data_IF_960329141578
#
_entry.id   IF_960329141578
#
_cell.length_a   1.000
_cell.length_b   1.000
_cell.length_c   1.000
_cell.angle_alpha   90.00
_cell.angle_beta   90.00
_cell.angle_gamma   90.00
#
_symmetry.space_group_name_H-M   'P 1'
#
loop_
_entity.id
_entity.type
_entity.pdbx_description
1 polymer ?
#
# COMPACT_ATOMS: atom_id res chain seq x y z
N UNK A 1 61.77 -51.10 94.28
CA UNK A 1 61.93 -51.24 93.01
C UNK A 1 61.58 -50.33 91.90
N UNK A 2 62.39 -50.75 90.42
CA UNK A 2 61.94 -49.78 89.51
C UNK A 2 60.49 -49.39 89.01
N UNK A 3 60.93 -47.85 88.26
CA UNK A 3 59.93 -47.47 87.49
C UNK A 3 58.54 -47.50 87.32
N UNK A 4 58.01 -46.38 87.20
CA UNK A 4 57.13 -45.79 86.94
C UNK A 4 55.94 -44.47 86.25
N UNK A 5 57.17 -43.27 86.80
CA UNK A 5 56.96 -42.18 86.58
C UNK A 5 57.06 -41.54 85.95
N UNK A 6 57.31 -41.98 84.13
CA UNK A 6 57.78 -41.25 83.00
C UNK A 6 56.80 -41.26 81.87
N UNK A 7 55.55 -42.25 81.96
CA UNK A 7 54.48 -41.75 80.80
C UNK A 7 53.89 -40.82 80.94
N UNK A 8 53.64 -40.22 82.46
CA UNK A 8 52.95 -39.02 82.23
C UNK A 8 53.40 -37.46 81.49
N UNK A 9 54.33 -37.27 81.62
CA UNK A 9 55.41 -36.27 81.07
C UNK A 9 55.62 -35.91 79.68
N UNK A 10 55.98 -37.12 79.04
CA UNK A 10 55.50 -37.49 77.27
C UNK A 10 54.31 -37.54 76.75
N UNK A 11 52.96 -37.97 77.59
CA UNK A 11 51.73 -37.61 77.03
C UNK A 11 51.26 -36.26 77.09
N UNK A 12 51.98 -35.56 78.07
CA UNK A 12 51.39 -34.15 77.80
C UNK A 12 52.53 -33.18 76.91
N UNK A 13 53.53 -33.51 76.91
CA UNK A 13 54.51 -33.20 75.68
C UNK A 13 53.98 -33.45 74.41
N UNK A 14 53.52 -34.66 73.80
CA UNK A 14 52.56 -34.79 72.70
C UNK A 14 51.35 -33.96 72.42
N UNK A 15 50.69 -34.04 73.44
CA UNK A 15 48.81 -33.57 73.41
C UNK A 15 49.56 -31.66 73.06
N UNK A 16 50.37 -31.31 74.11
CA UNK A 16 50.78 -29.87 73.31
C UNK A 16 51.25 -29.68 72.42
N UNK A 17 52.24 -30.29 71.32
CA UNK A 17 52.49 -30.12 70.60
C UNK A 17 51.28 -30.38 69.26
N UNK A 18 50.20 -31.48 69.62
CA UNK A 18 49.08 -31.72 68.77
C UNK A 18 48.43 -30.43 68.73
N UNK A 19 48.15 -30.24 69.90
CA UNK A 19 47.38 -28.23 70.26
C UNK A 19 47.93 -27.42 69.46
N UNK A 20 49.13 -27.10 69.15
CA UNK A 20 49.85 -25.86 68.83
C UNK A 20 49.78 -26.43 67.17
N UNK A 21 49.92 -27.44 66.57
CA UNK A 21 49.32 -27.96 65.38
C UNK A 21 47.93 -27.87 64.39
N UNK A 22 47.03 -27.73 65.85
CA UNK A 22 45.83 -27.38 65.24
C UNK A 22 45.20 -26.18 65.57
N UNK A 23 45.88 -25.43 65.95
CA UNK A 23 46.18 -24.07 65.89
C UNK A 23 46.49 -23.67 64.57
N UNK A 24 47.50 -23.70 64.78
CA UNK A 24 47.96 -23.51 63.07
C UNK A 24 47.26 -24.03 61.72
N UNK A 25 46.88 -25.20 61.63
CA UNK A 25 45.72 -25.55 61.06
C UNK A 25 44.83 -24.88 60.86
N UNK A 26 44.27 -24.48 62.26
CA UNK A 26 42.83 -23.62 61.97
C UNK A 26 42.99 -22.78 61.64
N UNK A 27 44.29 -21.53 62.13
CA UNK A 27 44.80 -19.94 61.46
C UNK A 27 44.98 -20.41 59.70
N UNK A 28 45.68 -21.41 59.56
CA UNK A 28 45.51 -21.74 57.89
C UNK A 28 44.27 -21.91 57.18
N UNK A 29 43.26 -22.26 57.60
CA UNK A 29 42.07 -22.53 57.57
C UNK A 29 41.45 -21.23 57.39
N UNK A 30 41.17 -20.52 58.49
CA UNK A 30 40.69 -19.01 58.55
C UNK A 30 41.33 -18.18 57.61
N UNK A 31 42.61 -18.43 57.16
CA UNK A 31 43.65 -17.32 55.94
C UNK A 31 42.97 -18.28 54.93
N UNK A 32 42.58 -19.24 54.81
CA UNK A 32 42.66 -19.82 53.14
C UNK A 32 40.52 -19.42 52.93
N UNK A 33 39.83 -19.18 54.68
CA UNK A 33 38.71 -19.10 54.26
C UNK A 33 38.67 -17.55 53.54
N UNK A 34 39.41 -16.57 54.03
CA UNK A 34 39.56 -15.21 54.39
C UNK A 34 39.86 -14.56 53.08
N UNK A 35 40.62 -15.79 51.76
CA UNK A 35 40.84 -15.66 50.65
C UNK A 35 40.37 -15.60 49.62
N UNK A 36 39.24 -17.13 49.87
CA UNK A 36 38.19 -17.58 48.94
C UNK A 36 37.34 -16.16 48.84
N UNK A 37 37.10 -15.71 50.11
CA UNK A 37 36.05 -14.94 50.13
C UNK A 37 36.17 -13.37 49.52
N UNK A 38 37.72 -12.75 49.38
CA UNK A 38 38.44 -11.73 48.90
C UNK A 38 37.72 -12.00 47.25
N UNK A 39 38.41 -13.12 47.18
CA UNK A 39 38.46 -13.42 45.56
C UNK A 39 36.88 -14.12 45.03
N UNK A 40 35.98 -13.86 46.00
CA UNK A 40 34.42 -13.95 45.55
C UNK A 40 34.17 -12.82 45.18
N UNK A 41 34.28 -12.04 46.23
CA UNK A 41 33.78 -10.80 46.23
C UNK A 41 34.28 -9.90 45.25
N UNK A 42 35.78 -9.86 44.98
CA UNK A 42 36.44 -9.36 43.70
C UNK A 42 35.42 -10.08 42.49
N UNK A 43 35.42 -10.94 42.17
CA UNK A 43 34.79 -11.73 41.04
C UNK A 43 33.32 -10.96 40.88
N UNK A 44 32.36 -10.48 42.29
CA UNK A 44 31.47 -10.20 42.03
C UNK A 44 31.41 -8.93 41.46
N UNK A 45 32.41 -7.84 42.19
CA UNK A 45 32.03 -6.83 41.70
C UNK A 45 33.19 -6.17 40.05
N UNK A 46 33.46 -7.59 39.69
CA UNK A 46 33.31 -7.90 37.81
C UNK A 46 32.69 -7.47 37.05
N UNK A 47 32.04 -8.72 37.51
CA UNK A 47 30.84 -9.07 36.98
C UNK A 47 29.49 -7.99 37.35
N UNK A 48 29.51 -7.82 38.43
CA UNK A 48 28.42 -6.13 38.33
C UNK A 48 28.89 -5.26 37.63
N UNK A 49 30.43 -4.55 37.44
CA UNK A 49 31.43 -4.01 36.95
C UNK A 49 30.67 -3.59 35.20
N UNK A 50 31.01 -5.28 34.62
CA UNK A 50 30.82 -5.79 33.46
C UNK A 50 29.46 -5.26 33.13
N UNK A 51 28.17 -5.73 33.57
CA UNK A 51 26.93 -5.47 33.79
C UNK A 51 26.37 -4.20 33.29
N UNK A 52 26.56 -3.35 34.97
CA UNK A 52 26.49 -1.75 34.69
C UNK A 52 27.25 -1.31 33.51
N UNK A 53 28.40 -1.56 33.00
CA UNK A 53 28.66 -0.93 31.44
C UNK A 53 28.51 -1.41 30.34
N UNK A 54 27.72 -2.74 30.55
CA UNK A 54 26.90 -3.30 29.10
C UNK A 54 25.73 -2.63 29.30
N UNK A 55 25.02 -2.66 30.32
CA UNK A 55 23.70 -1.60 30.48
C UNK A 55 23.98 0.05 30.13
N UNK A 56 24.80 0.72 30.45
CA UNK A 56 25.12 2.10 29.87
C UNK A 56 25.57 2.27 28.83
N UNK A 57 25.98 1.10 28.35
CA UNK A 57 26.24 1.44 26.53
C UNK A 57 24.89 1.37 25.67
N UNK A 58 23.98 0.26 25.96
CA UNK A 58 22.93 -0.05 25.81
C UNK A 58 21.82 0.78 26.13
N UNK A 59 21.72 1.56 27.17
CA UNK A 59 21.30 2.93 27.04
C UNK A 59 21.37 4.47 26.50
N UNK A 60 23.04 4.16 26.17
CA UNK A 60 23.76 5.32 25.24
C UNK A 60 23.22 4.94 23.94
N UNK A 61 22.81 4.07 23.46
CA UNK A 61 22.51 3.62 22.17
C UNK A 61 20.84 4.05 21.69
N UNK A 62 20.09 3.26 23.02
CA UNK A 62 18.69 3.68 22.96
C UNK A 62 18.56 5.32 22.68
N UNK A 63 19.58 5.95 23.60
CA UNK A 63 19.37 7.57 23.22
C UNK A 63 19.56 7.90 22.63
N UNK A 64 20.48 7.64 21.84
CA UNK A 64 21.02 7.98 20.37
C UNK A 64 19.74 7.75 19.28
N UNK A 65 19.11 6.60 19.50
CA UNK A 65 18.48 5.96 18.75
C UNK A 65 17.35 6.98 18.78
N UNK A 66 16.18 7.15 20.11
CA UNK A 66 15.74 7.93 20.22
C UNK A 66 15.91 9.24 19.59
N UNK A 67 17.06 10.51 19.39
CA UNK A 67 17.44 11.26 19.25
C UNK A 67 17.32 11.56 17.89
N UNK A 68 17.71 10.60 17.15
CA UNK A 68 17.50 9.86 15.68
C UNK A 68 16.31 10.11 15.49
N UNK A 69 15.15 8.96 16.34
CA UNK A 69 14.10 9.12 15.55
C UNK A 69 12.98 10.72 15.84
N UNK A 70 13.60 11.25 17.07
CA UNK A 70 13.09 12.58 16.94
C UNK A 70 13.16 14.03 15.95
N UNK A 71 14.70 13.06 15.92
CA UNK A 71 14.77 14.30 14.49
C UNK A 71 14.30 14.15 13.13
N UNK A 72 14.18 12.47 12.78
CA UNK A 72 13.48 12.48 11.80
C UNK A 72 11.80 12.82 12.13
N UNK A 73 11.72 12.79 12.81
CA UNK A 73 10.05 13.27 12.74
C UNK A 73 9.74 15.00 12.55
N UNK A 74 10.63 15.28 13.25
CA UNK A 74 10.74 16.75 12.81
C UNK A 74 11.23 16.66 11.57
N UNK A 75 12.13 16.30 11.11
CA UNK A 75 12.37 16.38 9.24
C UNK A 75 11.11 16.36 8.69
N UNK A 76 10.46 15.25 8.67
CA UNK A 76 9.10 14.78 8.00
C UNK A 76 8.12 15.47 8.28
N UNK A 77 7.91 16.28 9.38
CA UNK A 77 6.84 17.99 9.67
C UNK A 77 7.30 18.73 8.96
N UNK A 78 8.71 18.97 8.50
CA UNK A 78 9.07 20.71 8.10
C UNK A 78 9.39 20.09 6.28
N UNK A 79 10.11 18.82 5.99
CA UNK A 79 9.61 18.74 4.80
C UNK A 79 7.83 19.02 4.66
N UNK A 80 6.88 18.15 4.69
CA UNK A 80 5.78 18.52 4.50
C UNK A 80 5.59 20.14 4.68
N UNK A 81 5.44 20.56 5.43
CA UNK A 81 5.41 21.94 5.27
C UNK A 81 5.97 22.92 4.31
N UNK A 82 7.27 21.98 3.41
CA UNK A 82 7.82 23.18 2.75
C UNK A 82 7.67 22.52 1.69
N UNK A 83 6.88 21.49 1.37
CA UNK A 83 6.27 20.57 -0.08
C UNK A 83 5.05 21.54 0.30
N UNK A 84 3.76 22.10 1.19
CA UNK A 84 3.41 22.95 0.86
C UNK A 84 2.96 24.57 0.66
N UNK A 85 4.27 25.01 0.98
CA UNK A 85 4.64 26.00 0.37
C UNK A 85 5.42 25.55 -0.99
N UNK A 86 6.05 25.68 -1.75
CA UNK A 86 6.72 25.16 -2.53
C UNK A 86 5.64 24.83 -3.57
N UNK A 87 4.39 24.35 -3.27
CA UNK A 87 3.10 24.28 -4.08
C UNK A 87 2.52 25.42 -4.31
N UNK A 88 2.40 26.01 -3.04
CA UNK A 88 1.68 27.22 -3.32
C UNK A 88 2.20 28.24 -3.86
N UNK A 89 3.88 27.97 -4.14
CA UNK A 89 4.93 28.79 -4.82
C UNK A 89 4.64 28.98 -6.06
N UNK A 90 4.38 27.54 -6.98
CA UNK A 90 4.63 26.91 -7.88
C UNK A 90 3.65 27.56 -9.06
N UNK A 91 2.33 27.71 -8.47
CA UNK A 91 0.90 28.81 -9.20
C UNK A 91 1.37 27.75 -10.52
N UNK A 92 1.01 26.34 -10.90
CA UNK A 92 1.48 25.38 -12.03
C UNK A 92 -0.45 25.06 -12.61
N UNK A 93 -1.13 25.48 -11.73
CA UNK A 93 -2.52 25.07 -11.55
C UNK A 93 -2.75 22.86 -11.41
N UNK A 94 -2.09 22.69 -11.06
CA UNK A 94 -2.13 21.15 -10.67
C UNK A 94 -2.67 21.19 -9.28
N UNK A 95 -3.39 20.36 -8.57
CA UNK A 95 -4.24 20.11 -7.37
C UNK A 95 -3.74 19.72 -6.38
N UNK A 96 -3.83 19.76 -5.21
CA UNK A 96 -3.71 19.41 -3.55
C UNK A 96 -4.85 17.94 -4.27
N UNK A 97 -4.03 16.92 -3.93
CA UNK A 97 -4.79 15.83 -3.72
C UNK A 97 -5.39 15.29 -2.53
N UNK A 98 -4.72 16.50 -1.24
CA UNK A 98 -5.35 16.28 0.08
C UNK A 98 -6.90 17.72 0.08
N UNK A 99 -7.11 17.82 -0.92
CA UNK A 99 -8.36 18.72 -1.08
C UNK A 99 -8.87 18.10 -1.61
N UNK A 100 -10.22 17.34 -2.04
CA UNK A 100 -11.27 16.85 -2.48
C UNK A 100 -12.05 17.52 -3.52
N UNK A 101 -12.21 18.95 -3.61
CA UNK A 101 -12.76 20.00 -3.97
C UNK A 101 -12.01 20.16 -5.48
N UNK A 102 -10.44 20.32 -5.16
CA UNK A 102 -9.42 20.35 -6.25
C UNK A 102 -9.18 19.19 -7.21
N UNK A 103 -9.14 18.02 -6.88
CA UNK A 103 -9.37 16.98 -7.32
C UNK A 103 -10.76 16.63 -8.03
N UNK A 104 -11.61 16.46 -7.85
CA UNK A 104 -13.16 16.34 -8.36
C UNK A 104 -13.00 17.30 -9.40
N UNK A 105 -13.02 18.45 -9.11
CA UNK A 105 -12.50 19.41 -10.44
C UNK A 105 -11.81 19.48 -11.66
N UNK A 106 -10.54 18.82 -10.81
CA UNK A 106 -9.53 18.26 -11.78
C UNK A 106 -9.99 17.24 -13.12
N UNK A 107 -10.68 15.94 -12.55
CA UNK A 107 -10.84 14.86 -12.95
C UNK A 107 -12.48 15.21 -13.82
N UNK A 108 -13.22 16.08 -13.31
CA UNK A 108 -14.19 16.90 -14.12
C UNK A 108 -13.70 17.29 -15.31
N UNK A 109 -12.91 18.82 -14.74
CA UNK A 109 -12.76 19.47 -16.38
C UNK A 109 -11.40 18.20 -17.32
N UNK A 110 -10.82 17.64 -16.50
CA UNK A 110 -10.53 16.76 -17.92
C UNK A 110 -11.10 15.85 -18.54
N UNK A 111 -12.61 15.30 -17.79
CA UNK A 111 -13.28 13.95 -18.39
C UNK A 111 -13.95 14.57 -19.62
N UNK A 112 -14.40 16.10 -19.42
CA UNK A 112 -15.06 17.11 -20.64
C UNK A 112 -13.95 17.59 -21.47
N UNK A 113 -12.72 17.70 -21.46
CA UNK A 113 -11.96 18.14 -22.61
C UNK A 113 -11.29 17.13 -23.21
N UNK A 114 -11.33 17.11 -24.39
CA UNK A 114 -11.28 16.63 -25.98
C UNK A 114 -10.15 16.17 -26.18
N UNK A 115 -9.41 15.11 -25.43
CA UNK A 115 -8.00 15.10 -25.71
C UNK A 115 -8.46 14.22 -27.15
N UNK A 116 -7.87 15.02 -28.04
CA UNK A 116 -8.19 14.93 -29.54
C UNK A 116 -6.95 13.92 -30.15
N UNK A 117 -5.81 14.14 -29.19
CA UNK A 117 -4.26 12.94 -29.83
C UNK A 117 -3.94 12.48 -28.28
N UNK A 118 -3.05 11.43 -28.92
CA UNK A 118 -2.73 10.41 -27.74
C UNK A 118 -1.73 11.38 -27.55
N UNK A 119 -0.95 12.22 -27.73
CA UNK A 119 0.07 13.06 -26.78
C UNK A 119 0.13 13.86 -26.13
N UNK A 120 -0.96 14.24 -26.58
CA UNK A 120 -1.84 15.80 -25.37
C UNK A 120 -2.59 14.49 -23.92
N UNK A 121 -2.55 13.34 -24.36
CA UNK A 121 -2.63 12.10 -22.73
C UNK A 121 -1.32 12.26 -21.85
N UNK A 122 -0.27 11.90 -23.30
CA UNK A 122 1.02 11.77 -22.56
C UNK A 122 1.70 12.75 -21.81
N UNK A 123 0.94 14.05 -22.40
CA UNK A 123 2.07 15.33 -21.38
C UNK A 123 0.82 15.31 -20.42
N UNK A 124 -0.74 15.16 -20.75
CA UNK A 124 -1.61 15.08 -19.10
C UNK A 124 -1.36 14.13 -17.75
N UNK A 125 -1.04 12.78 -18.57
CA UNK A 125 -0.71 11.81 -17.71
C UNK A 125 0.57 11.71 -16.67
N UNK A 126 1.37 12.85 -17.04
CA UNK A 126 2.88 12.91 -15.61
C UNK A 126 2.10 13.85 -14.70
N UNK A 127 1.11 14.47 -14.74
CA UNK A 127 0.57 15.26 -13.65
C UNK A 127 -0.27 14.23 -12.70
N UNK A 128 -1.48 13.11 -13.53
CA UNK A 128 -1.74 12.03 -13.10
C UNK A 128 -1.21 11.64 -12.30
N UNK A 129 0.09 10.92 -12.85
CA UNK A 129 1.14 10.16 -11.62
C UNK A 129 1.17 11.02 -10.70
N UNK A 130 2.03 12.29 -10.79
CA UNK A 130 2.45 12.94 -9.15
C UNK A 130 1.47 12.96 -8.73
N UNK A 131 -0.08 12.80 -8.79
CA UNK A 131 -1.51 12.91 -7.75
C UNK A 131 -1.25 11.68 -7.40
N UNK A 132 -1.07 10.89 -8.18
CA UNK A 132 -1.21 9.24 -8.01
C UNK A 132 -0.18 9.08 -6.75
N UNK A 133 1.13 9.42 -7.26
CA UNK A 133 2.18 9.05 -6.43
C UNK A 133 2.16 9.76 -5.22
N UNK A 134 1.50 10.94 -4.84
CA UNK A 134 1.49 11.71 -3.30
C UNK A 134 0.53 11.42 -3.17
N UNK A 135 -0.57 11.08 -3.21
CA UNK A 135 -1.65 9.78 -2.47
C UNK A 135 -0.93 8.41 -1.80
N UNK A 136 -0.27 7.64 -2.73
CA UNK A 136 0.65 6.76 -2.20
C UNK A 136 1.23 6.77 -0.93
N UNK A 137 2.18 8.26 -1.17
CA UNK A 137 3.13 8.36 -0.34
C UNK A 137 2.55 8.65 0.91
N UNK A 138 1.20 9.22 1.01
CA UNK A 138 0.52 9.44 2.08
C UNK A 138 -0.11 8.64 2.69
N UNK A 139 -0.27 7.47 1.81
CA UNK A 139 -1.15 6.48 2.77
C UNK A 139 -0.16 5.40 3.33
N UNK A 140 1.15 5.58 3.02
CA UNK A 140 2.37 5.02 3.37
C UNK A 140 2.93 5.18 3.91
N UNK A 141 3.11 6.61 4.24
CA UNK A 141 3.57 7.54 5.69
C UNK A 141 2.63 7.93 6.53
N UNK A 142 1.46 7.61 6.78
CA UNK A 142 0.65 8.36 7.55
C UNK A 142 0.79 7.90 8.42
N UNK A 143 1.12 7.95 10.17
CA UNK A 143 0.50 7.22 11.35
C UNK A 143 -0.46 6.75 11.27
N UNK A 144 -1.15 6.02 12.04
CA UNK A 144 -2.93 5.37 12.45
C UNK A 144 -3.39 6.50 12.58
N UNK A 145 -2.32 7.98 13.81
CA UNK A 145 -3.19 8.95 13.98
C UNK A 145 -3.58 10.03 13.17
N UNK A 146 -2.36 9.88 12.23
CA UNK A 146 -2.35 11.39 11.07
C UNK A 146 -3.53 11.01 10.21
N UNK A 147 -4.32 9.98 9.86
CA UNK A 147 -5.62 9.36 9.10
C UNK A 147 -6.24 8.99 9.81
N UNK A 148 -7.50 9.09 9.22
CA UNK A 148 -9.15 8.31 9.44
C UNK A 148 -9.03 6.71 8.81
N UNK A 149 -9.31 5.73 8.84
CA UNK A 149 -9.75 4.92 7.91
C UNK A 149 -10.31 5.54 6.48
N UNK A 150 -11.71 6.36 6.99
CA UNK A 150 -12.33 7.28 6.32
C UNK A 150 -11.88 7.53 4.92
N UNK A 151 -10.50 8.59 5.38
CA UNK A 151 -9.75 9.33 4.44
C UNK A 151 -8.81 8.27 3.86
N UNK A 152 -8.01 7.29 4.35
CA UNK A 152 -7.85 6.14 3.77
C UNK A 152 -8.25 5.26 2.63
N UNK A 153 -9.89 4.91 2.99
CA UNK A 153 -10.80 4.96 2.01
C UNK A 153 -10.70 5.70 0.91
N UNK A 154 -10.91 7.06 0.66
CA UNK A 154 -11.44 8.09 -0.21
C UNK A 154 -9.85 8.20 -1.34
N UNK A 155 -8.58 8.73 0.14
CA UNK A 155 -7.36 8.40 -0.99
C UNK A 155 -6.82 6.97 -2.13
N UNK A 156 -7.75 5.91 -1.94
CA UNK A 156 -7.77 4.95 -2.64
C UNK A 156 -8.62 5.09 -3.41
N UNK A 157 -9.84 5.77 -3.50
CA UNK A 157 -11.12 5.54 -4.66
C UNK A 157 -10.38 6.62 -5.17
N UNK A 158 -9.94 8.24 -4.86
CA UNK A 158 -9.30 8.79 -5.75
C UNK A 158 -8.08 8.17 -6.82
N UNK A 159 -7.54 7.24 -6.15
CA UNK A 159 -5.94 6.65 -6.89
C UNK A 159 -6.87 5.73 -8.15
N UNK A 160 -7.90 5.08 -7.83
CA UNK A 160 -8.52 4.40 -8.74
C UNK A 160 -9.38 5.30 -9.77
N UNK A 161 -10.20 6.01 -9.66
CA UNK A 161 -10.91 7.01 -10.09
C UNK A 161 -9.58 8.14 -11.31
N UNK A 162 -8.34 8.38 -10.97
CA UNK A 162 -7.48 8.65 -11.47
C UNK A 162 -6.85 7.67 -12.43
N UNK A 163 -7.07 6.60 -12.29
CA UNK A 163 -6.68 5.28 -13.07
C UNK A 163 -7.03 4.98 -14.28
N UNK A 164 -8.52 4.68 -14.22
CA UNK A 164 -9.59 4.62 -14.57
C UNK A 164 -9.70 5.71 -15.88
N UNK A 165 -9.53 7.14 -15.53
CA UNK A 165 -9.63 8.28 -16.21
C UNK A 165 -8.41 8.45 -17.09
N UNK A 166 -7.45 8.30 -16.75
CA UNK A 166 -6.47 8.00 -17.55
C UNK A 166 -6.14 6.50 -18.76
N UNK A 167 -6.98 5.72 -18.35
CA UNK A 167 -7.06 4.69 -19.17
C UNK A 167 -8.34 4.87 -20.00
N UNK A 168 -9.35 5.24 -19.62
CA UNK A 168 -10.49 6.26 -20.51
C UNK A 168 -10.22 7.28 -21.68
N UNK A 169 -9.01 7.81 -20.86
CA UNK A 169 -8.66 9.33 -21.96
C UNK A 169 -7.69 8.35 -22.98
N UNK A 170 -6.83 7.68 -22.65
CA UNK A 170 -6.00 6.79 -23.85
C UNK A 170 -7.02 5.97 -24.65
N UNK A 171 -8.33 5.51 -24.63
CA UNK A 171 -9.17 5.13 -25.30
C UNK A 171 -9.65 5.86 -26.25
N UNK A 172 -10.31 7.23 -25.75
CA UNK A 172 -10.85 8.50 -26.71
C UNK A 172 -10.46 9.10 -27.78
N UNK A 173 -8.45 9.38 -27.01
CA UNK A 173 -7.56 9.36 -28.27
C UNK A 173 -7.08 8.41 -29.47
N UNK A 174 -7.27 6.95 -28.61
CA UNK A 174 -7.57 5.77 -29.73
C UNK A 174 -8.46 6.47 -30.83
N UNK A 175 -9.68 6.13 -30.23
CA UNK A 175 -10.73 6.38 -30.93
C UNK A 175 -10.79 6.94 -31.50
N UNK A 176 -10.00 8.11 -31.41
CA UNK A 176 -10.38 10.25 -32.33
C UNK A 176 -8.91 9.14 -33.42
N UNK A 177 -7.53 8.86 -32.91
CA UNK A 177 -6.91 8.95 -34.36
C UNK A 177 -7.21 7.62 -35.16
N UNK A 178 -8.17 6.50 -34.88
CA UNK A 178 -9.38 5.40 -35.46
C UNK A 178 -10.31 6.29 -36.61
N UNK A 179 -10.51 7.35 -36.36
CA UNK A 179 -11.64 8.27 -36.84
C UNK A 179 -11.12 8.49 -37.88
N UNK A 180 -9.78 8.66 -38.24
CA UNK A 180 -8.80 9.69 -39.05
C UNK A 180 -7.91 9.01 -39.70
N UNK A 181 -8.00 7.34 -39.79
CA UNK A 181 -6.23 6.34 -39.85
C UNK A 181 -6.26 6.19 -40.94
N UNK A 182 -7.28 6.48 -42.19
CA UNK A 182 -6.94 6.92 -43.92
C UNK A 182 -6.14 7.83 -44.36
N UNK A 183 -6.07 8.47 -43.51
CA UNK A 183 -5.09 10.50 -43.47
C UNK A 183 -3.56 9.72 -43.21
N UNK A 184 -3.35 8.64 -42.62
CA UNK A 184 -2.29 7.85 -41.79
C UNK A 184 -1.88 6.56 -42.56
N UNK A 185 -2.64 6.68 -43.72
CA UNK A 185 -2.35 5.32 -44.46
C UNK A 185 -0.97 5.12 -45.20
N UNK A 186 0.30 4.21 -44.62
CA UNK A 186 1.39 3.89 -45.48
C UNK A 186 1.52 3.64 -46.91
N UNK A 187 2.02 3.77 -47.39
CA UNK A 187 2.12 4.10 -48.91
C UNK A 187 2.44 2.66 -49.25
N UNK A 188 3.46 2.11 -48.63
CA UNK A 188 4.30 0.00 -48.91
C UNK A 188 3.11 -0.47 -48.88
N UNK A 189 2.26 -0.72 -47.59
CA UNK A 189 1.47 -1.77 -47.40
C UNK A 189 -0.07 -1.42 -47.24
N UNK A 190 -0.51 -0.09 -47.18
CA UNK A 190 -1.64 0.72 -47.45
C UNK A 190 -2.83 0.30 -45.58
N UNK A 191 -1.54 -0.09 -44.84
CA UNK A 191 -2.33 0.00 -43.35
C UNK A 191 -1.81 1.23 -42.88
N UNK A 192 -2.66 1.54 -41.35
CA UNK A 192 -1.87 2.94 -40.69
C UNK A 192 -1.17 2.15 -39.74
N UNK A 193 0.33 2.32 -39.74
CA UNK A 193 0.81 2.40 -37.88
C UNK A 193 1.10 3.37 -37.11
N UNK A 194 1.31 3.93 -36.22
CA UNK A 194 1.88 4.83 -35.39
C UNK A 194 2.55 4.46 -33.96
N UNK A 195 4.13 5.12 -33.84
CA UNK A 195 4.66 5.05 -32.40
C UNK A 195 4.66 6.01 -31.94
N UNK A 196 4.09 6.30 -30.73
CA UNK A 196 4.35 7.40 -29.95
C UNK A 196 5.28 7.06 -28.12
N UNK A 197 5.91 7.52 -28.12
CA UNK A 197 6.94 7.14 -26.98
C UNK A 197 7.25 8.29 -25.85
N UNK A 198 6.87 8.17 -24.42
CA UNK A 198 7.93 9.08 -23.47
C UNK A 198 8.67 8.19 -22.69
N UNK A 199 8.99 8.61 -21.56
CA UNK A 199 9.93 8.35 -20.27
C UNK A 199 9.55 7.00 -20.26
N UNK A 200 8.09 6.94 -19.65
CA UNK A 200 6.81 6.00 -18.85
C UNK A 200 6.33 4.93 -19.83
N UNK A 201 5.91 5.88 -21.06
CA UNK A 201 5.17 4.91 -21.93
C UNK A 201 5.55 4.59 -23.50
N UNK A 202 5.34 3.44 -23.75
CA UNK A 202 4.96 4.02 -25.31
C UNK A 202 4.13 2.76 -25.80
N UNK A 203 3.45 4.28 -26.93
CA UNK A 203 2.28 3.77 -27.06
C UNK A 203 2.27 3.61 -29.02
N UNK A 204 1.74 1.79 -28.87
CA UNK A 204 1.89 1.52 -30.67
C UNK A 204 0.32 1.32 -31.24
N UNK A 205 -0.05 1.52 -32.47
CA UNK A 205 -1.42 1.22 -33.07
C UNK A 205 -0.91 1.12 -34.49
N UNK A 206 -1.89 0.10 -35.15
CA UNK A 206 -1.70 -0.15 -36.04
C UNK A 206 -3.30 -1.09 -36.82
N UNK A 207 -3.58 -0.04 -37.87
CA UNK A 207 -4.84 -0.52 -38.32
C UNK A 207 -4.83 -1.28 -39.45
N UNK A 208 -5.69 -2.35 -39.81
CA UNK A 208 -6.16 -3.28 -41.34
C UNK A 208 -6.69 -2.46 -42.02
N UNK A 209 -5.99 -1.31 -42.90
CA UNK A 209 -7.25 -0.87 -43.64
C UNK A 209 -7.58 -1.21 -45.22
N UNK A 210 -6.25 -2.12 -45.82
CA UNK A 210 -6.34 -3.28 -46.43
C UNK A 210 -7.33 -4.53 -46.23
N UNK A 211 -6.88 -5.30 -45.42
CA UNK A 211 -7.62 -6.59 -45.16
C UNK A 211 -6.94 -7.52 -45.97
N UNK A 212 -5.59 -7.40 -46.15
CA UNK A 212 -4.68 -8.20 -47.09
C UNK A 212 -4.12 -9.36 -46.17
N UNK A 213 -4.33 -10.59 -46.46
CA UNK A 213 -3.54 -11.95 -45.28
C UNK A 213 -1.65 -11.79 -45.71
N UNK A 214 -1.23 -10.96 -46.66
CA UNK A 214 -0.16 -10.84 -46.66
C UNK A 214 0.57 -9.89 -45.55
N UNK A 215 -0.38 -8.88 -45.04
CA UNK A 215 -0.31 -8.36 -43.43
C UNK A 215 -0.35 -9.06 -42.63
N UNK A 216 -0.68 -10.34 -42.27
CA UNK A 216 -1.20 -10.82 -41.01
C UNK A 216 0.09 -10.81 -39.91
N UNK A 217 0.81 -9.97 -39.83
CA UNK A 217 1.95 -9.58 -39.01
C UNK A 217 2.35 -8.35 -39.06
N UNK A 218 3.10 -7.86 -37.80
CA UNK A 218 3.77 -6.65 -37.85
C UNK A 218 4.81 -6.45 -36.77
N UNK A 219 5.84 -5.51 -36.74
CA UNK A 219 6.80 -5.44 -35.83
C UNK A 219 6.51 -3.46 -35.96
N UNK A 220 6.51 -3.04 -34.97
CA UNK A 220 6.97 -1.75 -34.23
C UNK A 220 8.58 -1.53 -33.81
N UNK A 221 9.24 -1.35 -35.25
CA UNK A 221 10.74 -1.90 -34.78
C UNK A 221 10.93 -0.74 -34.04
N UNK A 222 10.65 0.50 -33.72
CA UNK A 222 11.59 1.66 -32.52
C UNK A 222 11.08 1.23 -31.11
N UNK A 223 10.16 0.33 -31.09
CA UNK A 223 9.44 -0.28 -29.49
C UNK A 223 9.72 -1.44 -29.37
N UNK A 224 10.59 -2.38 -29.97
CA UNK A 224 10.97 -3.96 -29.92
C UNK A 224 9.77 -4.92 -29.74
N UNK A 225 8.37 -4.37 -30.69
CA UNK A 225 7.03 -4.91 -30.47
C UNK A 225 6.36 -5.43 -31.67
N UNK A 226 5.83 -6.52 -31.42
CA UNK A 226 5.12 -6.93 -32.59
C UNK A 226 3.87 -7.95 -32.67
N UNK A 227 3.20 -8.07 -33.38
CA UNK A 227 2.27 -9.17 -33.21
C UNK A 227 2.10 -10.43 -34.46
N UNK A 228 1.12 -11.55 -34.37
CA UNK A 228 0.79 -11.96 -35.58
C UNK A 228 -0.93 -12.14 -35.31
N UNK A 229 -1.45 -11.75 -36.31
CA UNK A 229 -3.02 -12.23 -36.42
C UNK A 229 -3.15 -13.49 -36.82
N UNK A 230 -4.60 -14.23 -36.53
CA UNK A 230 -4.96 -15.61 -37.37
C UNK A 230 -5.37 -14.85 -38.28
N UNK A 231 -6.28 -15.75 -39.37
CA UNK A 231 -6.61 -15.47 -40.61
C UNK A 231 -7.47 -14.50 -40.72
N UNK A 232 -8.37 -15.02 -40.05
CA UNK A 232 -9.95 -14.23 -39.62
C UNK A 232 -9.78 -13.52 -39.39
N UNK A 233 -8.83 -12.69 -38.30
CA UNK A 233 -8.37 -10.91 -38.28
C UNK A 233 -7.87 -10.37 -39.25
N UNK A 234 -7.20 -10.96 -40.01
CA UNK A 234 -6.31 -10.39 -41.02
C UNK A 234 -7.52 -9.68 -42.42
N UNK A 235 -8.28 -10.61 -42.06
CA UNK A 235 -9.00 -10.20 -43.00
C UNK A 235 -10.32 -9.16 -42.97
N UNK A 236 -10.38 -9.03 -41.58
CA UNK A 236 -11.51 -7.85 -40.84
C UNK A 236 -10.75 -6.40 -41.02
N UNK A 237 -11.51 -5.87 -40.46
CA UNK A 237 -11.31 -4.61 -39.98
C UNK A 237 -10.88 -4.51 -38.15
N UNK A 238 -9.82 -4.96 -38.39
CA UNK A 238 -9.41 -4.97 -36.87
C UNK A 238 -8.04 -3.80 -36.69
N UNK A 239 -8.06 -2.89 -35.93
CA UNK A 239 -6.93 -2.34 -35.00
C UNK A 239 -6.21 -2.98 -34.06
N UNK A 240 -5.15 -3.18 -33.93
CA UNK A 240 -4.08 -3.55 -32.57
C UNK A 240 -3.23 -2.67 -32.07
N UNK A 241 -3.71 -2.61 -30.64
CA UNK A 241 -2.99 -1.17 -29.91
C UNK A 241 -2.77 -1.66 -28.88
N UNK A 242 -0.94 -1.41 -29.12
CA UNK A 242 0.31 -2.27 -27.64
C UNK A 242 0.14 -0.69 -26.53
N UNK A 243 0.07 -0.92 -25.71
CA UNK A 243 -0.08 0.23 -24.43
C UNK A 243 1.14 -0.65 -23.55
N UNK A 244 2.27 -0.12 -23.45
CA UNK A 244 3.47 -0.97 -22.39
C UNK A 244 3.62 0.38 -21.53
N UNK A 245 3.66 0.34 -20.38
CA UNK A 245 3.54 1.17 -19.12
C UNK A 245 5.09 0.78 -18.25
N UNK A 246 5.47 1.90 -17.30
CA UNK A 246 6.34 1.56 -16.37
C UNK A 246 5.62 1.62 -15.30
N UNK A 247 4.69 2.21 -15.04
CA UNK A 247 3.62 1.99 -13.89
C UNK A 247 2.52 1.00 -13.93
N UNK A 248 1.78 0.42 -13.19
CA UNK A 248 0.44 0.02 -13.09
C UNK A 248 -0.72 0.90 -12.85
N UNK A 249 -1.96 0.73 -14.06
CA UNK A 249 -3.13 1.26 -13.68
C UNK A 249 -4.06 0.57 -13.87
N UNK A 250 -4.24 -0.99 -13.63
CA UNK A 250 -5.09 -1.63 -13.32
C UNK A 250 -5.03 -2.32 -12.40
N UNK A 251 -3.91 -2.60 -12.01
CA UNK A 251 -3.59 -2.89 -10.66
C UNK A 251 -4.44 -2.33 -9.07
N UNK A 252 -5.23 -3.10 -8.30
CA UNK A 252 -5.73 -2.05 -7.04
C UNK A 252 -4.86 -2.09 -6.13
N UNK A 253 -3.95 -3.09 -5.97
CA UNK A 253 -3.52 -3.79 -4.99
C UNK A 253 -2.06 -3.57 -4.24
N UNK A 254 -0.59 -2.99 -5.17
CA UNK A 254 0.41 -2.77 -4.55
C UNK A 254 0.31 -2.02 -3.38
N UNK A 255 -1.09 -1.15 -2.86
CA UNK A 255 -0.28 -0.51 -1.54
C UNK A 255 -1.09 -1.51 -0.24
N UNK A 256 -1.84 -2.17 -0.88
CA UNK A 256 -2.30 -2.83 0.03
C UNK A 256 -1.48 -4.52 0.60
N UNK A 257 -0.71 -4.86 -1.00
CA UNK A 257 0.40 -5.49 -0.06
C UNK A 257 1.78 -5.06 0.45
N UNK A 258 1.46 -4.25 0.87
CA UNK A 258 2.78 -4.03 1.64
C UNK A 258 2.39 -3.30 3.10
N UNK A 259 1.30 -4.61 3.44
CA UNK A 259 0.83 -4.76 4.72
C UNK A 259 2.42 -5.67 5.78
N UNK A 260 2.91 -4.76 6.01
CA UNK A 260 3.64 -5.28 7.12
C UNK A 260 2.71 -5.73 8.25
N UNK A 261 2.95 -6.94 9.15
CA UNK A 261 2.14 -7.96 9.99
C UNK A 261 1.79 -7.03 10.70
N UNK A 262 0.29 -6.77 11.13
CA UNK A 262 -0.44 -6.07 11.93
C UNK A 262 0.52 -6.75 13.37
N UNK A 263 0.41 -6.41 14.36
CA UNK A 263 0.82 -7.08 15.53
C UNK A 263 -0.58 -7.01 16.51
N UNK A 264 -1.37 -7.92 16.15
CA UNK A 264 -2.45 -8.19 16.94
C UNK A 264 -2.86 -9.44 17.33
N UNK A 265 -3.07 -9.27 18.69
CA UNK A 265 -3.67 -10.34 19.28
C UNK A 265 -2.50 -11.66 19.50
N UNK A 266 -1.44 -11.57 20.34
CA UNK A 266 -1.60 -13.10 21.52
C UNK A 266 -1.18 -12.07 22.72
N UNK A 267 -1.78 -11.41 23.80
CA UNK A 267 -1.40 -11.74 25.17
C UNK A 267 -1.98 -12.72 25.70
N UNK A 268 -1.20 -13.67 25.71
CA UNK A 268 -0.96 -14.58 26.43
C UNK A 268 -0.27 -14.27 27.41
N UNK A 269 -0.06 -14.29 28.92
CA UNK A 269 0.48 -13.93 29.83
C UNK A 269 0.59 -15.72 30.51
N UNK A 270 1.30 -16.25 29.54
CA UNK A 270 1.87 -17.71 29.58
C UNK A 270 3.13 -17.35 31.30
N UNK A 271 2.11 -17.53 32.57
CA UNK A 271 2.32 -17.98 34.11
C UNK A 271 3.63 -19.31 33.91
N UNK A 272 4.55 -19.28 34.39
CA UNK A 272 5.76 -19.73 34.59
C UNK A 272 5.43 -20.99 35.33
N UNK A 273 5.12 -22.17 34.87
CA UNK A 273 4.83 -23.24 35.28
C UNK A 273 6.16 -23.89 35.91
N UNK A 274 5.63 -23.92 37.35
CA UNK A 274 6.58 -24.76 38.55
C UNK A 274 5.85 -26.18 39.02
N UNK A 275 6.11 -27.45 38.95
CA UNK A 275 5.32 -28.11 39.07
C UNK A 275 4.72 -28.46 40.42
N UNK A 276 3.51 -29.47 40.30
CA UNK A 276 3.10 -29.97 41.64
C UNK A 276 4.24 -31.31 42.24
N UNK A 277 3.95 -31.55 43.31
CA UNK A 277 2.50 -31.92 44.19
C UNK A 277 2.99 -31.83 46.02
N UNK A 278 1.58 -31.65 46.41
CA UNK A 278 1.06 -32.77 47.48
C UNK A 278 -0.37 -32.67 48.09
N UNK A 279 -1.34 -32.81 47.42
CA UNK A 279 -2.57 -32.41 47.70
C UNK A 279 -3.37 -33.00 48.85
N UNK A 280 -4.81 -32.76 49.77
CA UNK A 280 -5.60 -33.11 50.04
C UNK A 280 -7.05 -32.58 49.81
N UNK A 281 -7.91 -33.55 49.58
CA UNK A 281 -9.50 -33.35 49.27
C UNK A 281 -10.22 -33.54 50.76
N UNK A 282 -11.44 -33.69 51.01
CA UNK A 282 -12.36 -33.41 49.80
C UNK A 282 -13.25 -32.39 50.18
N UNK A 283 -14.28 -32.37 49.42
CA UNK A 283 -15.87 -31.40 50.41
C UNK A 283 -16.67 -30.60 49.37
N UNK A 284 -17.88 -31.08 48.72
CA UNK A 284 -19.37 -30.61 48.72
C UNK A 284 -19.62 -29.32 48.40
N UNK A 285 -20.72 -28.78 47.24
CA UNK A 285 -21.96 -29.80 46.67
C UNK A 285 -22.46 -28.70 46.02
N UNK A 286 -23.11 -29.68 44.96
CA UNK A 286 -24.45 -29.26 43.98
C UNK A 286 -24.56 -27.92 43.59
N UNK A 287 -25.15 -28.32 42.20
CA UNK A 287 -26.38 -27.50 41.26
C UNK A 287 -26.15 -26.05 40.47
N UNK A 288 -26.83 -26.36 39.70
CA UNK A 288 -28.01 -25.95 38.99
C UNK A 288 -27.90 -24.32 38.68
N UNK A 289 -28.31 -23.65 37.15
CA UNK A 289 -28.41 -22.10 37.25
C UNK A 289 -28.77 -21.78 35.58
N UNK A 290 -29.82 -22.48 35.08
CA UNK A 290 -30.30 -22.62 34.08
C UNK A 290 -31.14 -20.87 33.40
N UNK A 291 -30.75 -19.89 32.89
CA UNK A 291 -32.17 -19.17 31.92
C UNK A 291 -31.54 -17.99 31.52
N UNK A 292 -31.53 -18.29 30.05
CA UNK A 292 -32.46 -17.34 28.98
C UNK A 292 -33.73 -17.42 28.67
N UNK A 293 -34.46 -16.69 28.37
CA UNK A 293 -34.21 -15.25 27.20
C UNK A 293 -35.48 -14.32 27.38
N UNK A 294 -35.02 -13.25 26.49
CA UNK A 294 -35.74 -13.25 25.72
C UNK A 294 -36.58 -11.29 25.53
N UNK A 295 -36.64 -11.23 23.98
CA UNK A 295 -37.05 -9.75 23.53
C UNK A 295 -38.80 -10.05 23.08
N UNK A 296 -39.43 -8.95 23.10
CA UNK A 296 -40.55 -8.62 21.75
C UNK A 296 -39.97 -7.14 21.43
N UNK A 297 -40.11 -6.53 20.14
CA UNK A 297 -40.92 -5.91 19.65
C UNK A 297 -42.17 -4.66 20.19
N UNK A 298 -41.72 -3.47 19.47
CA UNK A 298 -42.17 -2.92 18.29
C UNK A 298 -43.27 -1.74 18.84
N UNK A 299 -43.90 -1.08 18.86
CA UNK A 299 -45.08 -0.37 17.63
C UNK A 299 -44.74 0.45 17.07
N UNK A 300 -45.74 1.08 16.23
CA UNK A 300 -45.59 2.38 15.67
C UNK A 300 -46.37 3.63 16.44
N UNK A 301 -46.11 5.14 16.14
CA UNK A 301 -47.04 5.92 16.30
C UNK A 301 -46.71 7.52 16.07
N UNK A 302 -47.61 8.18 15.00
CA UNK A 302 -46.75 9.39 14.43
C UNK A 302 -47.98 10.75 14.13
N UNK A 303 -47.84 11.26 13.37
CA UNK A 303 -48.77 12.38 12.60
C UNK A 303 -48.44 14.08 13.43
N UNK A 304 -48.54 14.86 12.02
CA UNK A 304 -48.59 16.59 12.15
C UNK A 304 -47.66 17.56 12.73
N UNK A 305 -47.29 18.42 12.21
CA UNK A 305 -47.85 19.41 11.29
C UNK A 305 -47.71 20.88 11.92
N UNK A 306 -47.93 21.49 11.11
CA UNK A 306 -47.89 21.81 9.82
C UNK A 306 -47.53 23.94 9.47
N UNK A 307 -46.58 24.26 8.68
CA UNK A 307 -46.77 25.36 7.65
C UNK A 307 -45.24 25.84 7.43
N UNK A 308 -45.06 26.31 5.94
CA UNK A 308 -45.89 27.09 4.90
C UNK A 308 -44.97 28.55 5.00
N UNK A 309 -43.99 28.83 3.54
CA UNK A 309 -43.80 30.17 2.68
C UNK A 309 -43.15 29.68 1.73
N UNK A 310 -43.12 29.86 0.28
CA UNK A 310 -43.95 30.08 -0.47
C UNK A 310 -43.65 31.41 -0.65
N UNK A 311 -42.79 31.74 -2.20
CA UNK A 311 -42.27 32.99 -2.72
C UNK A 311 -42.67 32.18 -4.11
N UNK A 312 -43.46 33.43 -5.58
CA UNK A 312 -43.12 33.25 -6.78
C UNK A 312 -43.27 34.26 -7.93
N UNK A 313 -42.75 33.97 -9.06
CA UNK A 313 -42.70 34.84 -9.84
C UNK A 313 -43.01 33.90 -11.37
N UNK A 314 -43.51 34.60 -12.60
CA UNK A 314 -44.40 33.71 -13.07
C UNK A 314 -44.61 35.13 -14.67
N UNK A 315 -44.14 34.64 -16.01
CA UNK A 315 -44.25 34.22 -17.19
C UNK A 315 -44.34 33.69 -17.97
N UNK A 316 -44.62 32.58 -18.57
CA UNK A 316 -46.47 33.45 -19.68
C UNK A 316 -45.53 34.81 -20.72
N UNK A 317 -46.24 34.26 -21.75
CA UNK A 317 -46.16 33.75 -22.88
C UNK A 317 -46.02 34.55 -24.37
N UNK A 318 -46.00 33.64 -25.80
CA UNK A 318 -47.39 32.25 -26.45
C UNK A 318 -46.60 32.38 -27.66
N UNK A 319 -47.78 31.65 -28.07
CA UNK A 319 -47.13 30.95 -29.69
C UNK A 319 -47.09 31.83 -30.94
N UNK A 320 -46.77 31.97 -32.16
CA UNK A 320 -47.84 30.67 -32.56
C UNK A 320 -47.51 30.68 -34.36
N UNK A 321 -47.36 29.29 -35.30
CA UNK A 321 -48.02 28.77 -36.07
C UNK A 321 -47.72 29.08 -37.73
N UNK A 322 -47.34 28.05 -38.55
CA UNK A 322 -47.71 28.12 -40.06
C UNK A 322 -46.22 28.47 -41.02
N UNK A 323 -46.20 28.40 -42.25
CA UNK A 323 -47.27 27.08 -42.87
C UNK A 323 -45.65 26.59 -44.22
N UNK A 324 -45.66 25.48 -44.51
CA UNK A 324 -45.56 24.83 -45.86
C UNK A 324 -44.69 25.42 -46.94
N UNK A 325 -43.34 24.52 -47.78
CA UNK A 325 -44.28 23.72 -49.01
C UNK A 325 -43.51 22.69 -49.41
N UNK A 326 -43.44 22.24 -50.53
CA UNK A 326 -42.98 20.93 -50.78
C UNK A 326 -41.26 20.53 -51.74
N UNK A 327 -40.85 20.09 -51.81
CA UNK A 327 -41.04 18.77 -53.08
C UNK A 327 -39.99 17.33 -52.74
N UNK A 328 -39.75 16.71 -53.66
CA UNK A 328 -39.01 15.08 -53.65
C UNK A 328 -37.76 15.19 -53.90
N UNK A 329 -36.63 14.30 -54.01
CA UNK A 329 -36.59 13.37 -54.50
C UNK A 329 -36.03 12.09 -53.77
N UNK A 330 -35.88 10.60 -54.19
CA UNK A 330 -35.37 9.70 -53.74
C UNK A 330 -33.87 9.52 -53.47
N UNK A 331 -33.51 8.72 -52.80
CA UNK A 331 -32.76 7.75 -52.40
C UNK A 331 -32.64 6.84 -50.86
N UNK A 332 -32.45 5.30 -50.90
CA UNK A 332 -32.12 4.45 -50.11
C UNK A 332 -30.62 4.60 -49.19
N UNK A 333 -30.46 3.85 -47.96
CA UNK A 333 -30.93 2.87 -47.60
C UNK A 333 -30.63 3.04 -45.86
N UNK A 334 -30.94 1.79 -45.46
CA UNK A 334 -30.72 0.95 -44.22
C UNK A 334 -30.24 1.69 -42.76
N UNK A 335 -31.58 2.08 -42.14
CA UNK A 335 -31.44 1.69 -40.60
C UNK A 335 -30.67 0.55 -40.26
N UNK A 336 -28.94 0.55 -39.83
CA UNK A 336 -28.07 -0.49 -38.64
C UNK A 336 -27.80 0.39 -37.95
N UNK A 337 -28.13 0.18 -36.53
CA UNK A 337 -28.06 0.14 -35.17
C UNK A 337 -26.56 0.61 -34.65
N UNK A 338 -26.60 1.68 -33.59
CA UNK A 338 -25.55 1.69 -33.16
C UNK A 338 -25.10 0.69 -32.43
N UNK A 339 -23.65 0.30 -32.22
CA UNK A 339 -23.27 -0.90 -32.13
C UNK A 339 -21.68 -0.52 -31.15
N UNK A 340 -21.58 -0.43 -29.52
CA UNK A 340 -20.33 -0.45 -29.30
C UNK A 340 -19.66 -1.72 -29.21
N UNK A 341 -18.36 -0.63 -29.85
CA UNK A 341 -17.17 -1.80 -30.60
C UNK A 341 -16.96 -2.80 -29.10
N UNK A 342 -16.72 -3.60 -29.05
CA UNK A 342 -16.06 -4.86 -28.00
C UNK A 342 -14.60 -5.21 -28.39
N UNK A 343 -14.02 -4.62 -27.80
CA UNK A 343 -12.74 -4.61 -27.80
C UNK A 343 -12.21 -5.78 -26.46
N UNK A 344 -11.08 -6.52 -27.37
CA UNK A 344 -10.82 -8.19 -26.69
C UNK A 344 -9.58 -7.81 -25.96
N UNK A 345 -9.66 -8.26 -24.71
CA UNK A 345 -8.40 -8.04 -23.67
C UNK A 345 -7.86 -9.30 -23.53
N UNK A 346 -6.29 -8.84 -23.89
CA UNK A 346 -5.13 -10.16 -23.91
C UNK A 346 -4.42 -9.48 -22.94
N UNK A 347 -4.28 -10.09 -21.80
CA UNK A 347 -3.16 -10.17 -20.83
C UNK A 347 -2.08 -10.79 -20.83
N UNK A 348 -0.60 -10.18 -20.98
CA UNK A 348 0.71 -10.60 -20.76
C UNK A 348 1.55 -9.83 -19.62
N UNK A 349 1.79 -11.09 -18.31
CA UNK A 349 2.56 -10.37 -17.26
C UNK A 349 3.84 -10.30 -17.93
N UNK A 350 4.79 -9.47 -17.71
CA UNK A 350 6.18 -10.07 -17.65
C UNK A 350 6.70 -9.87 -16.72
N UNK A 351 7.40 -10.58 -15.72
CA UNK A 351 8.03 -10.81 -14.53
C UNK A 351 9.20 -9.35 -14.27
N UNK A 352 9.34 -8.60 -14.96
CA UNK A 352 10.03 -7.24 -14.68
C UNK A 352 9.59 -6.14 -14.91
N UNK A 353 8.65 -5.68 -13.83
CA UNK A 353 8.56 -4.11 -13.46
C UNK A 353 8.20 -3.30 -14.67
N UNK A 354 7.04 -3.88 -15.23
CA UNK A 354 6.87 -3.34 -16.85
C UNK A 354 5.79 -4.15 -17.53
N UNK A 355 4.73 -3.49 -17.73
CA UNK A 355 3.54 -3.82 -18.21
C UNK A 355 3.07 -3.80 -19.72
N UNK A 356 3.23 -4.73 -20.11
CA UNK A 356 3.02 -4.95 -21.88
C UNK A 356 1.59 -5.49 -22.14
N UNK A 357 0.37 -4.53 -22.59
CA UNK A 357 -1.18 -4.47 -22.80
C UNK A 357 -1.00 -4.94 -23.96
N UNK A 358 -1.87 -5.42 -24.70
CA UNK A 358 -2.37 -5.99 -26.21
C UNK A 358 -3.83 -5.94 -26.46
N UNK A 359 -4.51 -4.48 -27.13
CA UNK A 359 -6.07 -4.74 -27.57
C UNK A 359 -6.46 -4.92 -28.58
N UNK A 360 -7.55 -5.60 -28.89
CA UNK A 360 -8.29 -5.93 -30.29
C UNK A 360 -8.96 -5.05 -30.34
N UNK A 361 -9.23 -3.89 -31.14
CA UNK A 361 -10.34 -3.48 -31.57
C UNK A 361 -10.69 -3.79 -32.97
N UNK A 362 -12.13 -3.96 -32.58
CA UNK A 362 -12.65 -5.04 -34.15
C UNK A 362 -13.73 -3.91 -34.43
#
# INVERSE_FOLDING_TARGET
>A
MKFNGKNGKSKKGKEARLKAEALLRAQQEEEERLERERLYQERLEKLEAKYQGERQSELAELHSLQQKFLSAQQWKMDYRKQAKWEHYLSCDGTPDPTVPQEINTFMSLWRDDQDVDVQLVMEKKEVVLNLIEKLEFLLLEAAPEEITDTQRDQYQEVILQLQDLLHQKYNDATQNLLKIASMYEDSETGNMHTVLKDKNVTFCIWANLKKKVRFKDHVFQDAGHGFELPLSLALSSVAVRVLHTSYDHLSPLWVQCQGLPRPGASDSMELAEHPEDIGQEPGEEEEKGREEPSVPAAEEMGSKGRKESSASLKGTSNNTDEKKETEEETEKNSDILDAQSQGIWLFFMCSTTKILRLYFIC
#
